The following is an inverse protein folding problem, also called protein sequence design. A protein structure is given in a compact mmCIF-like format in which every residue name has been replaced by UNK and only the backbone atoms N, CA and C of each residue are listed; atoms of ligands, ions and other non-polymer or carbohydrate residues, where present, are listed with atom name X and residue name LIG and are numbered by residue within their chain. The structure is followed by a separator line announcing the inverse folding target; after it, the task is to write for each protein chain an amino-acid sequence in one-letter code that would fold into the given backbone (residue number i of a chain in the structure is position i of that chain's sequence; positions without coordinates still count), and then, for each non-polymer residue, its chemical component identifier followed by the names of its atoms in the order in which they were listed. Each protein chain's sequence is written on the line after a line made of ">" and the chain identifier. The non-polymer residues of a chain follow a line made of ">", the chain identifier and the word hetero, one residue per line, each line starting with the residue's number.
data_IF_209380386145
#
_entry.id   IF_209380386145
#
_cell.length_a   1.000
_cell.length_b   1.000
_cell.length_c   1.000
_cell.angle_alpha   90.00
_cell.angle_beta   90.00
_cell.angle_gamma   90.00
#
_symmetry.space_group_name_H-M   'P 1'
#
loop_
_entity.id
_entity.type
_entity.pdbx_description
1 polymer ?
#
# COMPACT_ATOMS: atom_id res chain seq x y z
N UNK A 1 2.96 -12.11 3.62
CA UNK A 1 2.54 -10.98 2.68
C UNK A 1 1.99 -11.51 1.70
N UNK A 2 0.70 -11.47 0.48
CA UNK A 2 0.96 -11.69 -1.04
C UNK A 2 1.26 -10.60 -2.00
N UNK A 3 1.16 -9.72 -1.81
CA UNK A 3 1.45 -8.22 -2.48
C UNK A 3 1.45 -6.84 -1.93
N UNK A 4 1.35 -6.15 -3.02
CA UNK A 4 1.12 -4.91 -2.50
C UNK A 4 0.81 -3.66 -3.60
N UNK A 5 -0.24 -2.74 -3.08
CA UNK A 5 -0.86 -2.01 -4.29
C UNK A 5 0.01 -0.39 -4.14
N UNK A 6 0.23 -0.33 -4.93
CA UNK A 6 0.98 1.54 -4.75
C UNK A 6 0.33 2.76 -5.60
N UNK A 7 0.17 3.71 -5.33
CA UNK A 7 -0.57 4.95 -5.74
C UNK A 7 0.50 5.46 -5.60
N UNK A 8 1.34 6.25 -6.39
CA UNK A 8 1.82 7.52 -6.00
C UNK A 8 3.33 7.09 -5.65
N UNK A 9 4.13 6.56 -5.83
CA UNK A 9 4.68 6.15 -4.61
C UNK A 9 6.52 5.90 -5.60
N UNK A 10 7.62 5.47 -4.42
CA UNK A 10 9.05 5.32 -5.51
C UNK A 10 9.90 4.57 -4.73
N UNK A 11 10.76 4.07 -5.51
CA UNK A 11 11.34 3.00 -4.75
C UNK A 11 11.88 3.23 -3.08
N UNK A 12 11.84 1.85 -2.57
CA UNK A 12 12.83 2.01 -1.57
C UNK A 12 13.94 2.35 -1.17
N UNK A 13 14.13 4.04 0.25
CA UNK A 13 15.22 4.77 0.36
C UNK A 13 15.58 5.59 -0.65
N UNK A 14 14.72 6.10 -1.33
CA UNK A 14 14.67 7.18 -2.32
C UNK A 14 15.31 8.26 -1.87
N UNK A 15 14.50 8.82 -0.73
CA UNK A 15 14.63 10.16 -0.12
C UNK A 15 16.30 10.18 0.62
N UNK A 16 16.98 8.80 0.77
CA UNK A 16 18.05 8.91 1.86
C UNK A 16 18.23 9.73 2.99
N UNK A 17 17.34 9.82 3.93
CA UNK A 17 16.74 10.50 5.05
C UNK A 17 16.99 12.15 4.84
N UNK A 18 17.03 12.34 3.45
CA UNK A 18 17.64 14.26 3.18
C UNK A 18 15.51 14.66 2.56
N UNK A 19 15.41 15.83 2.42
CA UNK A 19 13.86 16.44 2.35
C UNK A 19 14.29 16.61 0.85
N UNK A 20 15.29 17.69 0.65
CA UNK A 20 15.84 17.69 -0.91
C UNK A 20 15.14 16.62 -1.77
N UNK A 21 16.34 15.45 -1.79
CA UNK A 21 16.11 14.06 -2.42
C UNK A 21 14.48 13.67 -2.57
N UNK A 22 13.72 13.54 -1.39
CA UNK A 22 12.61 13.40 -1.73
C UNK A 22 11.64 14.04 -2.05
N UNK A 23 11.57 15.51 -2.15
CA UNK A 23 11.31 16.47 -3.34
C UNK A 23 11.02 16.17 -4.52
N UNK A 24 12.62 16.33 -4.68
CA UNK A 24 13.60 16.27 -6.27
C UNK A 24 13.36 15.36 -7.12
N UNK A 25 13.83 13.99 -5.97
CA UNK A 25 14.36 12.86 -7.09
C UNK A 25 13.02 12.14 -6.93
N UNK A 26 12.56 11.66 -5.62
CA UNK A 26 10.91 10.57 -5.80
C UNK A 26 9.96 11.49 -5.85
N UNK A 27 9.42 12.57 -5.79
CA UNK A 27 8.40 13.40 -6.07
C UNK A 27 8.80 13.80 -7.21
N UNK A 28 8.57 15.48 -7.39
CA UNK A 28 8.95 15.97 -8.57
C UNK A 28 9.94 15.29 -9.81
N UNK A 29 10.46 14.41 -9.83
CA UNK A 29 11.45 13.70 -11.03
C UNK A 29 12.30 15.19 -11.65
N UNK A 30 12.44 15.77 -10.84
CA UNK A 30 13.73 17.36 -11.11
C UNK A 30 15.38 17.02 -11.22
N UNK A 31 15.21 15.63 -10.51
CA UNK A 31 16.72 15.11 -10.31
C UNK A 31 16.46 13.65 -10.85
N UNK A 32 17.21 12.80 -11.23
CA UNK A 32 17.17 11.76 -11.70
C UNK A 32 17.21 9.89 -10.23
N UNK A 33 16.35 9.49 -10.33
CA UNK A 33 16.12 8.67 -9.28
C UNK A 33 17.44 7.45 -9.59
N UNK A 34 18.64 6.78 -9.05
CA UNK A 34 19.62 6.24 -9.24
C UNK A 34 19.22 4.97 -8.58
N UNK A 35 18.45 4.44 -9.88
CA UNK A 35 17.87 2.20 -8.99
C UNK A 35 18.73 2.02 -8.70
N UNK A 36 19.56 1.26 -9.98
CA UNK A 36 21.18 0.27 -9.43
C UNK A 36 21.47 1.20 -8.06
N UNK A 37 21.78 1.97 -7.95
CA UNK A 37 22.31 2.27 -6.37
C UNK A 37 21.05 1.88 -5.28
N UNK A 38 19.69 2.38 -5.63
CA UNK A 38 18.86 1.77 -4.16
C UNK A 38 18.67 0.32 -4.25
N UNK A 39 18.86 -0.62 -5.10
CA UNK A 39 18.64 -2.10 -5.80
C UNK A 39 19.85 -2.20 -4.36
N UNK A 40 21.60 -1.98 -5.12
CA UNK A 40 22.53 -2.01 -3.58
C UNK A 40 21.96 -1.97 -2.29
N UNK A 41 21.75 -0.50 -1.80
CA UNK A 41 21.02 -0.14 -0.61
C UNK A 41 20.56 -1.18 0.21
N UNK A 42 19.74 -1.65 -0.99
CA UNK A 42 18.36 -2.72 -0.66
C UNK A 42 18.96 -4.22 -0.15
N UNK A 43 20.25 -5.06 -0.98
CA UNK A 43 20.43 -5.74 -0.86
C UNK A 43 21.39 -5.74 0.07
N UNK A 44 22.13 -4.66 0.37
CA UNK A 44 23.27 -4.21 1.30
C UNK A 44 22.06 -4.42 2.54
N UNK A 45 21.11 -3.70 3.22
CA UNK A 45 20.26 -3.48 4.50
C UNK A 45 19.97 -4.93 4.55
N UNK A 46 19.27 -5.89 3.40
CA UNK A 46 19.11 -7.08 3.68
C UNK A 46 20.09 -8.19 4.17
N UNK A 47 21.29 -8.08 3.81
CA UNK A 47 22.15 -8.90 4.00
C UNK A 47 22.71 -8.47 5.61
N UNK A 48 22.23 -7.20 6.07
CA UNK A 48 22.93 -6.90 7.20
C UNK A 48 21.41 -7.21 7.99
N UNK A 49 20.92 -7.69 7.96
CA UNK A 49 19.70 -7.95 8.99
C UNK A 49 18.77 -6.80 8.82
N UNK A 50 19.27 -5.41 8.54
CA UNK A 50 18.11 -4.28 9.26
C UNK A 50 16.96 -4.54 7.94
N UNK A 51 16.50 -5.11 7.06
CA UNK A 51 15.31 -5.37 6.56
C UNK A 51 15.04 -6.93 6.42
N UNK A 52 13.65 -7.47 6.18
CA UNK A 52 13.66 -8.98 5.82
C UNK A 52 14.25 -8.74 4.38
N UNK A 53 14.53 -10.56 4.25
CA UNK A 53 15.08 -10.68 2.74
C UNK A 53 14.76 -10.43 1.51
N UNK A 54 15.50 -9.73 0.58
CA UNK A 54 14.74 -9.62 -0.25
C UNK A 54 14.06 -10.90 -1.49
N UNK A 55 14.71 -11.74 -1.45
CA UNK A 55 14.03 -13.14 -1.71
C UNK A 55 12.32 -13.35 -1.42
N UNK A 56 12.39 -12.91 -0.56
CA UNK A 56 10.88 -12.75 0.10
C UNK A 56 9.72 -12.53 -0.88
N UNK A 57 10.05 -11.39 -1.55
CA UNK A 57 9.76 -10.33 -2.73
C UNK A 57 9.14 -11.38 -3.79
N UNK A 58 9.94 -12.41 -5.16
CA UNK A 58 10.03 -13.11 -5.52
C UNK A 58 8.36 -13.84 -6.51
N UNK A 59 7.74 -13.74 -5.57
CA UNK A 59 6.45 -14.18 -5.40
C UNK A 59 5.13 -13.38 -4.94
N UNK A 60 5.71 -11.97 -4.54
CA UNK A 60 4.95 -10.91 -4.34
C UNK A 60 4.05 -10.63 -6.10
N UNK A 61 2.39 -10.06 -5.82
CA UNK A 61 1.93 -9.44 -6.66
C UNK A 61 2.23 -7.91 -6.36
N UNK A 62 2.40 -7.26 -7.51
CA UNK A 62 2.50 -5.48 -7.07
C UNK A 62 1.87 -5.08 -8.15
N UNK A 63 0.74 -4.69 -7.65
CA UNK A 63 -0.14 -3.23 -8.59
C UNK A 63 0.11 -1.99 -8.71
N UNK A 64 0.60 -1.06 -9.40
CA UNK A 64 1.26 -0.12 -9.29
C UNK A 64 0.07 0.93 -9.89
N UNK A 65 -0.33 2.07 -9.84
CA UNK A 65 -1.17 3.46 -10.02
C UNK A 65 -0.23 4.79 -9.95
N UNK A 66 -0.23 4.88 -11.50
CA UNK A 66 0.40 6.86 -11.65
C UNK A 66 -0.49 7.08 -12.29
N UNK A 67 -1.41 8.42 -12.20
CA UNK A 67 -1.82 9.41 -12.68
C UNK A 67 -1.15 9.65 -14.02
N UNK A 68 -1.57 10.41 -14.96
CA UNK A 68 -0.89 11.42 -15.94
C UNK A 68 -0.61 12.75 -15.56
N UNK A 69 -1.79 13.30 -14.63
CA UNK A 69 -1.75 14.49 -14.24
C UNK A 69 -1.28 14.96 -13.02
N UNK A 70 -0.66 13.70 -12.47
CA UNK A 70 0.02 13.69 -11.02
C UNK A 70 1.19 14.69 -11.16
N UNK A 71 0.85 15.92 -10.09
CA UNK A 71 2.12 17.16 -9.91
C UNK A 71 2.71 16.69 -9.06
N UNK A 72 2.44 15.97 -7.86
CA UNK A 72 3.17 15.45 -6.65
C UNK A 72 4.21 14.19 -6.88
N UNK A 73 3.52 13.27 -7.01
CA UNK A 73 4.54 12.20 -7.41
C UNK A 73 4.55 11.55 -9.10
N UNK A 74 5.20 12.07 -10.10
CA UNK A 74 5.04 12.33 -11.11
C UNK A 74 5.50 10.83 -11.89
N UNK A 75 5.08 10.56 -13.05
CA UNK A 75 4.93 9.38 -13.78
C UNK A 75 6.46 8.57 -13.59
N UNK A 76 7.37 9.82 -13.91
CA UNK A 76 8.99 9.07 -13.97
C UNK A 76 9.80 8.28 -12.65
N UNK A 77 8.92 9.12 -11.46
CA UNK A 77 9.59 7.98 -10.05
C UNK A 77 8.77 6.95 -9.69
N UNK A 78 7.09 6.52 -10.56
CA UNK A 78 6.61 5.28 -10.44
C UNK A 78 7.44 4.39 -11.85
N UNK A 79 7.67 4.82 -13.07
CA UNK A 79 8.59 4.02 -14.00
C UNK A 79 9.96 3.66 -13.22
N UNK A 80 10.87 4.39 -12.42
CA UNK A 80 11.59 3.98 -11.76
C UNK A 80 11.45 2.73 -10.71
N UNK A 81 10.12 3.01 -9.95
CA UNK A 81 9.87 1.96 -9.06
C UNK A 81 9.82 1.21 -9.69
N UNK A 82 8.90 0.85 -11.47
CA UNK A 82 8.77 -0.32 -11.73
C UNK A 82 10.19 -1.19 -12.36
N UNK A 83 11.22 -0.57 -12.52
CA UNK A 83 12.42 -1.26 -13.05
C UNK A 83 12.84 -1.43 -11.69
N UNK A 84 12.59 -0.91 -10.19
CA UNK A 84 13.59 -1.04 -9.43
C UNK A 84 12.79 -2.26 -8.75
N UNK A 85 11.54 -2.93 -8.97
CA UNK A 85 10.49 -4.08 -8.85
C UNK A 85 10.82 -5.25 -9.91
N UNK A 86 10.99 -5.05 -10.80
CA UNK A 86 11.56 -6.04 -11.94
C UNK A 86 12.41 -6.49 -11.65
N UNK A 87 13.46 -6.11 -10.64
CA UNK A 87 14.27 -6.54 -9.92
C UNK A 87 14.13 -7.73 -9.47
N UNK A 88 12.98 -7.72 -8.78
CA UNK A 88 13.13 -8.40 -7.12
C UNK A 88 11.88 -9.82 -7.84
N UNK A 89 10.97 -9.12 -8.78
CA UNK A 89 9.65 -10.06 -9.04
C UNK A 89 9.72 -10.22 -10.23
N UNK A 90 8.76 -11.09 -10.52
CA UNK A 90 8.75 -11.46 -11.94
C UNK A 90 7.77 -10.75 -12.56
N UNK A 91 8.22 -10.29 -14.12
CA UNK A 91 7.38 -8.85 -14.62
C UNK A 91 5.96 -9.69 -14.87
N UNK A 92 5.20 -11.12 -14.83
CA UNK A 92 4.22 -11.75 -15.25
C UNK A 92 3.50 -11.64 -13.12
N UNK A 93 4.11 -10.91 -12.57
CA UNK A 93 3.32 -10.75 -11.15
C UNK A 93 3.46 -8.30 -11.37
N UNK A 94 4.05 -8.04 -11.90
CA UNK A 94 3.50 -6.46 -12.08
C UNK A 94 2.52 -6.31 -13.16
N UNK A 95 1.56 -5.28 -12.40
CA UNK A 95 0.71 -4.76 -13.50
C UNK A 95 0.98 -3.66 -12.61
N UNK A 96 0.86 -2.61 -14.16
CA UNK A 96 1.10 -0.74 -14.06
C UNK A 96 -0.18 -0.09 -14.43
N UNK A 97 -1.13 0.62 -13.85
CA UNK A 97 -1.80 1.33 -14.48
C UNK A 97 -1.29 2.53 -14.65
N UNK A 98 -1.33 3.44 -15.51
CA UNK A 98 -0.79 5.12 -16.11
C UNK A 98 -1.35 5.62 -17.25
N UNK A 99 -2.50 5.23 -17.28
CA UNK A 99 -2.94 6.28 -18.21
C UNK A 99 -4.00 6.79 -18.21
N UNK A 100 -4.51 7.34 -17.17
CA UNK A 100 -5.70 7.99 -16.27
C UNK A 100 -5.22 9.48 -16.32
N UNK A 101 -6.32 10.38 -16.74
CA UNK A 101 -5.85 11.43 -16.14
C UNK A 101 -5.98 12.16 -14.94
N UNK A 102 -5.23 11.43 -13.71
CA UNK A 102 -5.80 11.48 -12.24
C UNK A 102 -4.44 12.25 -11.95
N UNK A 103 -4.73 13.11 -11.15
CA UNK A 103 -3.85 14.30 -10.18
C UNK A 103 -3.83 13.01 -9.01
N UNK A 104 -2.74 13.66 -8.15
CA UNK A 104 -2.55 12.82 -6.44
C UNK A 104 -3.48 12.43 -6.07
N UNK A 105 -4.34 11.78 -5.75
CA UNK A 105 -5.30 11.36 -5.19
C UNK A 105 -5.33 9.98 -5.36
N UNK A 106 -6.33 9.00 -4.70
CA UNK A 106 -6.78 8.05 -4.65
C UNK A 106 -7.73 7.96 -5.49
N UNK A 107 -7.74 7.00 -6.89
CA UNK A 107 -9.13 7.06 -7.79
C UNK A 107 -9.93 6.35 -7.73
N UNK A 108 -11.25 6.45 -7.59
CA UNK A 108 -12.42 5.74 -7.28
C UNK A 108 -13.46 6.02 -8.55
N UNK A 109 -14.12 4.89 -8.79
CA UNK A 109 -15.75 4.95 -9.50
C UNK A 109 -16.49 6.07 -9.44
N UNK A 110 -16.65 6.11 -8.00
CA UNK A 110 -17.95 7.13 -7.58
C UNK A 110 -18.26 8.14 -7.17
N UNK A 111 -16.64 8.64 -6.45
CA UNK A 111 -16.46 9.47 -5.33
C UNK A 111 -15.49 10.38 -5.03
N UNK A 112 -15.55 11.36 -5.08
CA UNK A 112 -14.50 12.12 -4.18
C UNK A 112 -14.46 13.52 -5.53
N UNK A 113 -13.05 14.15 -5.65
CA UNK A 113 -12.81 15.20 -6.77
C UNK A 113 -13.21 14.69 -7.81
N UNK A 114 -13.10 15.93 -8.81
CA UNK A 114 -12.78 15.98 -10.38
C UNK A 114 -11.55 14.84 -10.53
N UNK A 115 -11.18 14.03 -11.38
CA UNK A 115 -9.97 13.79 -11.90
C UNK A 115 -8.79 14.13 -11.84
N UNK A 116 -8.88 15.31 -12.31
CA UNK A 116 -7.56 16.08 -12.26
C UNK A 116 -7.59 16.69 -11.47
N UNK A 117 -8.40 16.90 -10.53
CA UNK A 117 -7.92 18.03 -8.76
C UNK A 117 -6.86 17.18 -8.22
N UNK A 118 -6.16 18.30 -7.55
CA UNK A 118 -5.82 18.03 -6.75
C UNK A 118 -5.82 18.80 -5.24
N UNK A 119 -6.39 18.09 -3.85
CA UNK A 119 -7.17 18.98 -2.96
C UNK A 119 -7.69 17.68 -1.72
N UNK A 120 -8.03 17.88 -0.62
CA UNK A 120 -8.81 16.72 0.17
C UNK A 120 -10.04 16.78 -0.66
N UNK A 121 -10.31 15.90 -0.47
CA UNK A 121 -9.99 15.04 0.74
C UNK A 121 -8.64 13.62 0.18
N UNK A 122 -8.38 13.98 -1.30
CA UNK A 122 -7.37 13.55 -1.87
C UNK A 122 -8.20 12.29 -2.46
N UNK A 123 -9.22 12.05 -2.84
CA UNK A 123 -10.03 10.89 -3.22
C UNK A 123 -10.61 11.67 -4.75
N UNK A 124 -10.45 10.88 -5.89
CA UNK A 124 -10.89 11.33 -7.17
C UNK A 124 -11.68 10.37 -7.93
N UNK A 125 -12.88 10.49 -8.38
CA UNK A 125 -13.77 10.07 -9.04
C UNK A 125 -12.96 10.00 -10.54
N UNK A 126 -12.52 9.19 -10.73
CA UNK A 126 -11.57 9.08 -12.06
C UNK A 126 -12.44 7.92 -12.95
N UNK A 127 -13.78 7.42 -12.66
CA UNK A 127 -14.74 6.47 -13.22
C UNK A 127 -13.50 5.23 -12.92
N UNK A 128 -13.15 4.97 -11.82
CA UNK A 128 -11.87 4.06 -11.99
C UNK A 128 -11.88 3.30 -10.49
N UNK A 129 -12.31 2.34 -10.02
CA UNK A 129 -12.15 1.82 -8.98
C UNK A 129 -10.91 0.84 -8.50
N UNK A 130 -9.46 1.98 -8.28
CA UNK A 130 -8.44 1.18 -8.27
C UNK A 130 -8.32 0.82 -6.79
N UNK A 131 -9.38 0.47 -5.47
CA UNK A 131 -9.23 -0.54 -4.75
C UNK A 131 -9.38 -1.49 -4.80
N UNK A 132 -10.62 -1.79 -5.70
CA UNK A 132 -11.32 -3.12 -6.44
C UNK A 132 -9.65 -4.02 -6.79
N UNK A 133 -9.39 -2.78 -8.09
CA UNK A 133 -8.46 -3.46 -9.17
C UNK A 133 -7.18 -4.11 -8.45
N UNK A 134 -6.23 -3.20 -7.61
CA UNK A 134 -5.62 -3.39 -6.69
C UNK A 134 -5.51 -4.93 -5.95
N UNK A 135 -6.74 -4.92 -5.45
CA UNK A 135 -7.64 -6.50 -4.88
C UNK A 135 -7.57 -7.41 -5.47
N UNK A 136 -8.06 -7.23 -6.73
CA UNK A 136 -7.91 -8.48 -7.29
C UNK A 136 -6.29 -8.72 -8.33
N UNK A 137 -6.10 -7.54 -8.34
CA UNK A 137 -4.43 -7.81 -8.63
C UNK A 137 -3.53 -9.41 -8.03
N UNK A 138 -3.82 -8.50 -6.58
CA UNK A 138 -2.89 -9.46 -5.32
C UNK A 138 -3.62 -10.54 -5.21
N UNK A 139 -5.16 -10.51 -4.93
CA UNK A 139 -5.80 -11.88 -4.39
C UNK A 139 -6.59 -12.51 -5.83
N UNK A 140 -6.18 -12.38 -6.71
CA UNK A 140 -7.46 -12.94 -7.94
C UNK A 140 -8.81 -12.76 -8.14
N UNK A 141 -9.11 -13.85 -8.49
CA UNK A 141 -10.74 -14.22 -9.07
C UNK A 141 -11.06 -14.94 -7.36
N UNK A 142 -10.65 -14.89 -6.33
CA UNK A 142 -10.66 -15.25 -5.03
C UNK A 142 -12.25 -14.34 -4.45
N UNK A 143 -11.91 -13.58 -4.73
CA UNK A 143 -12.36 -12.13 -4.20
C UNK A 143 -13.98 -12.58 -4.01
N UNK A 144 -15.12 -11.87 -3.23
CA UNK A 144 -16.28 -12.00 -3.56
C UNK A 144 -16.10 -10.34 -4.71
N UNK A 145 -17.61 -10.60 -5.49
CA UNK A 145 -17.60 -9.22 -5.42
C UNK A 145 -18.19 -7.80 -4.95
N UNK A 146 -17.60 -6.64 -5.44
CA UNK A 146 -17.77 -5.24 -4.72
C UNK A 146 -19.50 -5.17 -4.00
N UNK A 147 -19.12 -4.91 -2.89
CA UNK A 147 -20.34 -5.14 -2.17
C UNK A 147 -21.19 -3.53 -2.70
N UNK A 148 -22.42 -3.25 -3.49
CA UNK A 148 -23.15 -2.40 -3.94
C UNK A 148 -24.04 -2.05 -2.72
N UNK A 149 -24.54 -2.50 -1.73
CA UNK A 149 -25.79 -2.61 -0.66
C UNK A 149 -25.09 -1.71 0.20
N UNK A 150 -25.76 -0.96 1.42
CA UNK A 150 -25.34 -0.26 2.67
C UNK A 150 -24.73 -1.64 3.08
N UNK A 151 -23.19 -0.87 4.01
CA UNK A 151 -22.32 -1.91 4.70
C UNK A 151 -23.04 -2.07 6.04
N UNK A 152 -22.88 -3.61 6.36
CA UNK A 152 -23.70 -3.76 8.03
C UNK A 152 -23.06 -4.02 8.83
N UNK A 153 -21.16 -3.79 8.53
CA UNK A 153 -20.64 -3.76 9.32
C UNK A 153 -20.19 -2.62 10.46
N UNK A 154 -19.39 -2.48 11.14
CA UNK A 154 -19.28 -1.17 12.33
C UNK A 154 -17.83 -0.56 11.99
N UNK A 155 -17.31 0.52 11.55
CA UNK A 155 -15.90 1.62 12.18
C UNK A 155 -15.87 0.91 13.84
N UNK A 156 -14.83 0.77 13.64
CA UNK A 156 -14.01 1.32 15.25
C UNK A 156 -12.87 2.19 15.15
N UNK A 157 -13.01 2.90 15.88
CA UNK A 157 -11.89 4.14 15.96
C UNK A 157 -10.98 3.50 17.34
N UNK A 158 -10.03 3.21 17.26
CA UNK A 158 -8.29 2.81 17.97
C UNK A 158 -7.56 4.13 18.10
N UNK A 159 -6.82 3.92 19.33
CA UNK A 159 -5.74 4.86 19.72
C UNK A 159 -4.24 3.90 18.75
N UNK A 160 -3.61 4.50 18.11
CA UNK A 160 -2.11 4.31 17.85
C UNK A 160 -1.57 4.51 18.79
N UNK A 161 -1.56 5.10 19.80
CA UNK A 161 -0.75 4.77 21.22
C UNK A 161 -0.26 3.73 21.57
N UNK A 162 -1.55 2.52 21.72
CA UNK A 162 -1.39 1.60 22.35
C UNK A 162 -0.31 0.86 21.39
N UNK A 163 0.09 0.78 20.18
CA UNK A 163 1.67 0.33 19.50
C UNK A 163 2.38 0.92 19.05
N UNK A 164 2.62 1.84 19.15
CA UNK A 164 3.37 3.18 18.94
C UNK A 164 3.54 4.23 19.81
N UNK A 165 4.30 4.49 20.57
CA UNK A 165 4.04 5.55 21.40
C UNK A 165 4.58 6.82 20.65
N UNK A 166 4.27 7.82 21.00
CA UNK A 166 3.96 9.18 20.26
C UNK A 166 3.58 9.45 18.54
N UNK A 167 2.27 8.56 18.29
CA UNK A 167 2.35 8.20 16.71
C UNK A 167 2.63 9.30 16.08
N UNK A 168 2.38 10.79 16.25
CA UNK A 168 2.31 12.07 15.55
C UNK A 168 4.03 12.06 15.87
N UNK A 169 4.90 11.77 16.25
CA UNK A 169 6.24 11.88 16.10
C UNK A 169 6.70 11.48 15.15
N UNK A 170 5.96 10.23 14.49
CA UNK A 170 6.52 9.49 13.37
C UNK A 170 5.31 9.24 12.31
N UNK A 171 4.52 11.06 11.93
CA UNK A 171 3.92 11.60 11.15
C UNK A 171 2.37 10.69 11.25
N UNK A 172 1.96 9.72 12.31
CA UNK A 172 0.65 9.27 12.03
C UNK A 172 0.34 9.95 12.85
N UNK A 173 -1.16 9.79 12.74
CA UNK A 173 -2.50 9.91 13.28
C UNK A 173 -2.52 9.60 15.01
N UNK A 174 -3.27 10.07 15.94
CA UNK A 174 -3.51 9.30 17.23
C UNK A 174 -4.32 8.28 16.91
N UNK A 175 -5.39 8.52 16.21
CA UNK A 175 -6.73 7.40 16.28
C UNK A 175 -6.47 6.77 14.48
N UNK A 176 -6.70 5.34 14.45
CA UNK A 176 -6.96 4.88 13.19
C UNK A 176 -8.06 3.99 13.26
N UNK A 177 -8.74 3.38 12.17
CA UNK A 177 -9.99 3.32 11.86
C UNK A 177 -10.11 1.53 11.23
N UNK A 178 -10.78 0.75 11.92
CA UNK A 178 -11.23 -0.72 11.20
C UNK A 178 -12.55 -0.61 11.15
N UNK A 179 -12.90 -1.35 10.00
CA UNK A 179 -14.04 -1.55 9.47
C UNK A 179 -14.00 -3.37 9.79
N UNK A 180 -15.14 -3.59 10.47
CA UNK A 180 -15.48 -4.65 10.89
C UNK A 180 -16.66 -5.42 10.06
N UNK A 181 -16.64 -6.28 9.19
CA UNK A 181 -17.50 -6.90 8.42
C UNK A 181 -18.61 -7.64 9.95
N UNK A 182 -20.37 -7.43 9.40
CA UNK A 182 -21.15 -8.28 10.09
C UNK A 182 -20.66 -9.92 10.40
N UNK A 183 -20.09 -10.19 9.16
CA UNK A 183 -19.93 -11.60 9.22
C UNK A 183 -18.98 -12.32 10.09
N UNK A 184 -18.33 -11.48 10.29
CA UNK A 184 -16.57 -11.00 11.27
C UNK A 184 -17.00 -10.89 12.87
N UNK A 185 -17.85 -10.08 12.85
CA UNK A 185 -18.38 -9.85 14.01
C UNK A 185 -19.09 -11.31 15.23
N UNK A 186 -19.03 -12.08 14.50
CA UNK A 186 -19.90 -13.70 15.11
C UNK A 186 -19.21 -14.57 15.53
N UNK A 187 -17.63 -14.20 15.19
CA UNK A 187 -16.70 -15.34 15.56
C UNK A 187 -15.74 -14.53 16.53
N UNK A 188 -15.20 -15.54 17.46
CA UNK A 188 -14.24 -15.30 18.79
C UNK A 188 -12.96 -15.10 18.84
N UNK A 189 -13.03 -15.06 17.22
CA UNK A 189 -11.49 -14.59 16.78
C UNK A 189 -11.22 -13.20 16.46
N UNK A 190 -12.52 -12.30 16.78
CA UNK A 190 -12.06 -10.87 16.65
C UNK A 190 -11.40 -10.45 17.72
N UNK A 191 -11.78 -11.05 18.61
CA UNK A 191 -10.88 -10.69 20.37
C UNK A 191 -9.51 -11.36 20.40
N UNK A 192 -8.89 -11.56 19.32
CA UNK A 192 -7.61 -12.56 19.39
C UNK A 192 -6.93 -11.30 18.85
N UNK A 193 -7.89 -11.22 17.33
CA UNK A 193 -6.74 -9.68 16.89
C UNK A 193 -6.03 -8.54 17.40
N UNK A 194 -7.48 -8.10 18.79
CA UNK A 194 -6.94 -6.90 19.19
C UNK A 194 -6.10 -7.08 20.24
N UNK A 195 -5.59 -8.10 20.73
CA UNK A 195 -4.82 -8.25 21.72
C UNK A 195 -3.11 -8.33 20.97
N UNK A 196 -2.33 -7.61 21.65
CA UNK A 196 -1.16 -7.58 21.50
C UNK A 196 -0.58 -9.18 21.70
N UNK A 197 -0.35 -9.90 20.44
CA UNK A 197 0.17 -11.82 20.34
C UNK A 197 1.67 -11.48 21.17
N UNK A 198 2.21 -11.78 22.26
CA UNK A 198 3.31 -12.56 22.57
C UNK A 198 3.76 -13.67 21.54
N UNK A 199 5.11 -12.83 20.83
CA UNK A 199 5.73 -13.65 19.96
C UNK A 199 6.20 -15.14 21.04
N UNK A 200 5.25 -16.26 19.84
CA UNK A 200 5.22 -17.57 19.97
C UNK A 200 4.02 -18.16 20.00
N UNK A 201 3.37 -17.79 19.92
CA UNK A 201 1.75 -18.30 20.10
C UNK A 201 1.12 -18.86 18.50
N UNK A 202 0.87 -19.74 18.35
CA UNK A 202 0.54 -20.68 16.88
C UNK A 202 -1.25 -20.21 16.65
N UNK A 203 -1.38 -19.72 15.41
CA UNK A 203 -2.61 -19.55 15.23
C UNK A 203 -3.22 -20.78 15.64
N UNK A 204 -4.94 -21.06 16.06
CA UNK A 204 -5.36 -22.38 16.84
C UNK A 204 -5.83 -22.91 15.67
N UNK A 205 -5.97 -22.12 14.51
CA UNK A 205 -6.93 -23.01 13.17
C UNK A 205 -6.11 -22.14 11.86
N UNK A 206 -5.05 -22.91 11.26
CA UNK A 206 -4.57 -22.45 10.27
C UNK A 206 -5.68 -22.46 8.89
N UNK A 207 -6.54 -22.56 9.34
CA UNK A 207 -8.07 -22.48 7.73
C UNK A 207 -8.96 -20.90 8.48
N UNK A 208 -8.49 -20.83 9.24
CA UNK A 208 -9.13 -19.31 9.85
C UNK A 208 -8.78 -18.33 8.38
N UNK A 209 -9.70 -17.30 8.18
CA UNK A 209 -9.04 -16.13 7.43
C UNK A 209 -9.00 -14.79 8.11
N UNK A 210 -8.44 -15.53 9.27
CA UNK A 210 -7.70 -14.18 10.05
C UNK A 210 -6.32 -14.42 10.08
N UNK A 211 -5.78 -15.98 10.29
CA UNK A 211 -4.25 -16.36 9.73
C UNK A 211 -3.93 -16.30 8.54
N UNK A 212 -4.31 -15.93 7.09
CA UNK A 212 -4.66 -15.82 5.80
C UNK A 212 -4.41 -14.69 5.82
N UNK A 213 -4.55 -13.31 6.39
CA UNK A 213 -4.45 -12.05 5.96
C UNK A 213 -3.38 -11.42 7.48
N UNK A 214 -2.58 -11.93 8.09
CA UNK A 214 -1.85 -11.28 9.12
C UNK A 214 -0.04 -11.41 8.59
#
# INVERSE_FOLDING_TARGET
>A
MKGAGIIAGGPYYCAQGKLTTAQQACMAASDSTNVPQLIRITDDNARAGAIDPTANLANHKIWMFSGTADSVVRQPVMNDLLTYYQHYVSQANISYKKEIAAEHAMPTDFYGNTCATKGDPYISNCHYDAADELLQAIYGSDLNPKNTGRLSGSFIEFDQSEFLQNPNGHSLANTGWLYVPASCSRSTGLAHMLRPQSPGTPCADPRSAACQYG
#
